data_IF_783717929825
#
_entry.id   IF_783717929825
#
_cell.length_a   1.000
_cell.length_b   1.000
_cell.length_c   1.000
_cell.angle_alpha   90.00
_cell.angle_beta   90.00
_cell.angle_gamma   90.00
#
_symmetry.space_group_name_H-M   'P 1'
#
loop_
_entity.id
_entity.type
_entity.pdbx_description
1 polymer ?
#
# COMPACT_ATOMS: atom_id res chain seq x y z
N UNK A 1 1.30 15.57 82.28
CA UNK A 1 1.05 16.91 82.06
C UNK A 1 1.89 17.03 80.63
N UNK A 2 1.24 16.31 79.63
CA UNK A 2 0.22 16.65 78.27
C UNK A 2 0.79 18.15 77.71
N UNK A 3 1.76 17.97 76.85
CA UNK A 3 1.41 18.78 75.67
C UNK A 3 2.18 18.21 74.13
N UNK A 4 1.25 17.37 73.38
CA UNK A 4 1.13 17.01 71.91
C UNK A 4 0.91 17.84 71.14
N UNK A 5 1.44 18.80 70.31
CA UNK A 5 0.72 19.38 69.30
C UNK A 5 0.11 18.88 68.11
N UNK A 6 -0.98 18.59 67.65
CA UNK A 6 -1.60 17.95 66.63
C UNK A 6 -2.05 19.10 65.44
N UNK A 7 -1.94 19.94 64.31
CA UNK A 7 -2.25 20.49 63.52
C UNK A 7 -3.45 19.35 62.46
N UNK A 8 -4.11 19.99 62.88
CA UNK A 8 -5.51 19.33 61.92
C UNK A 8 -5.75 20.39 60.58
N UNK A 9 -5.06 20.18 59.84
CA UNK A 9 -5.07 20.54 58.41
C UNK A 9 -6.38 20.11 57.83
N UNK A 10 -6.96 20.65 57.64
CA UNK A 10 -8.73 20.67 56.90
C UNK A 10 -8.39 20.38 55.41
N UNK A 11 -9.41 19.02 54.59
CA UNK A 11 -9.46 18.92 53.58
C UNK A 11 -9.65 20.06 52.84
N UNK A 12 -9.19 19.56 50.99
CA UNK A 12 -9.56 19.53 50.41
C UNK A 12 -9.23 18.88 49.38
N UNK A 13 -10.14 17.65 48.70
CA UNK A 13 -9.72 16.72 47.54
C UNK A 13 -10.22 17.44 46.32
N UNK A 14 -9.23 18.11 45.19
CA UNK A 14 -9.73 18.31 44.13
C UNK A 14 -10.09 17.51 43.20
N UNK A 15 -10.76 16.60 43.19
CA UNK A 15 -11.04 15.26 41.77
C UNK A 15 -10.89 16.42 41.03
N UNK A 16 -9.79 16.35 40.09
CA UNK A 16 -9.67 16.91 38.71
C UNK A 16 -10.72 15.75 37.88
N UNK A 17 -11.76 16.35 37.71
CA UNK A 17 -12.46 15.97 36.29
C UNK A 17 -11.57 16.06 35.24
N UNK A 18 -10.58 15.55 34.84
CA UNK A 18 -10.01 15.58 33.78
C UNK A 18 -11.61 14.78 32.10
N UNK A 19 -12.03 15.82 32.11
CA UNK A 19 -12.67 15.91 30.39
C UNK A 19 -11.62 15.51 29.72
N UNK A 20 -11.58 14.06 29.59
CA UNK A 20 -10.79 13.58 27.98
C UNK A 20 -11.79 13.96 27.27
N UNK A 21 -11.33 15.17 26.55
CA UNK A 21 -11.03 15.90 25.30
C UNK A 21 -10.63 14.84 24.62
N UNK A 22 -11.22 14.01 23.74
CA UNK A 22 -10.32 12.97 23.00
C UNK A 22 -10.10 13.90 21.54
N UNK A 23 -8.58 14.81 21.55
CA UNK A 23 -8.23 15.54 21.09
C UNK A 23 -8.10 14.74 20.01
N UNK A 24 -8.76 14.29 18.86
CA UNK A 24 -8.15 13.45 17.64
C UNK A 24 -6.65 13.63 17.21
N UNK A 25 -6.04 12.18 17.45
CA UNK A 25 -4.74 12.43 17.36
C UNK A 25 -4.30 13.09 15.90
N UNK A 26 -3.27 13.96 15.78
CA UNK A 26 -3.09 14.41 14.61
C UNK A 26 -2.25 12.97 13.73
N UNK A 27 -2.91 13.33 12.31
CA UNK A 27 -2.70 12.25 11.46
C UNK A 27 -1.40 12.15 11.34
N UNK A 28 -0.72 11.12 11.82
CA UNK A 28 1.12 10.83 11.31
C UNK A 28 0.43 11.20 9.56
N UNK A 29 1.46 11.65 9.02
CA UNK A 29 1.82 11.79 7.28
C UNK A 29 1.65 9.99 7.14
N UNK A 30 0.81 9.92 6.66
CA UNK A 30 1.10 8.85 6.44
C UNK A 30 1.84 8.55 5.14
N UNK A 31 3.32 8.32 5.02
CA UNK A 31 4.13 7.68 3.94
C UNK A 31 3.54 7.01 2.90
N UNK A 32 3.22 7.47 2.19
CA UNK A 32 2.18 6.86 0.81
C UNK A 32 3.69 6.06 0.18
N UNK A 33 3.03 4.36 0.23
CA UNK A 33 4.09 3.67 -0.65
C UNK A 33 3.47 3.94 -2.07
N UNK A 34 4.64 4.37 -2.96
CA UNK A 34 4.64 4.64 -4.86
C UNK A 34 5.40 3.87 -5.58
N UNK A 35 4.92 3.04 -6.44
CA UNK A 35 5.68 2.22 -7.42
C UNK A 35 5.49 3.24 -8.71
N UNK A 36 6.39 3.56 -9.42
CA UNK A 36 6.03 4.11 -10.84
C UNK A 36 6.93 3.53 -11.92
N UNK A 37 7.90 2.48 -11.41
CA UNK A 37 9.20 1.83 -12.54
C UNK A 37 9.70 2.74 -13.24
N UNK A 38 10.13 3.99 -12.91
CA UNK A 38 11.08 5.38 -13.94
C UNK A 38 12.66 4.38 -13.39
N UNK A 39 12.52 4.14 -12.07
CA UNK A 39 13.92 3.45 -11.54
C UNK A 39 14.37 2.22 -12.64
N UNK A 40 13.90 2.01 -13.19
CA UNK A 40 14.00 0.71 -13.99
C UNK A 40 14.34 0.87 -15.78
N UNK A 41 15.29 0.24 -16.22
CA UNK A 41 15.30 0.03 -17.53
C UNK A 41 13.99 -0.27 -18.19
N UNK A 42 14.17 -0.24 -19.69
CA UNK A 42 12.92 -1.41 -20.58
C UNK A 42 13.53 -2.75 -20.27
N UNK A 43 12.70 -3.84 -19.38
CA UNK A 43 13.70 -5.47 -19.59
C UNK A 43 12.50 -6.24 -18.91
N UNK A 44 12.18 -7.34 -18.92
CA UNK A 44 11.55 -8.45 -18.09
C UNK A 44 11.27 -7.86 -16.84
N UNK A 45 10.37 -7.62 -16.14
CA UNK A 45 9.95 -7.53 -14.94
C UNK A 45 10.31 -8.59 -14.10
N UNK A 46 11.04 -8.64 -13.35
CA UNK A 46 11.60 -10.12 -12.92
C UNK A 46 11.67 -9.90 -10.83
N UNK A 47 11.30 -11.32 -10.29
CA UNK A 47 11.32 -11.17 -9.21
C UNK A 47 12.01 -10.54 -8.31
N UNK A 48 13.02 -9.81 -8.64
CA UNK A 48 14.51 -8.79 -8.18
C UNK A 48 13.59 -7.58 -8.25
N UNK A 49 13.61 -6.87 -9.05
CA UNK A 49 12.91 -6.22 -9.34
C UNK A 49 11.38 -5.67 -8.23
N UNK A 50 10.58 -6.77 -8.20
CA UNK A 50 9.74 -7.02 -7.54
C UNK A 50 9.65 -6.90 -5.96
N UNK A 51 10.69 -7.43 -5.82
CA UNK A 51 10.96 -7.16 -4.41
C UNK A 51 11.89 -5.57 -4.13
N UNK A 52 12.49 -5.39 -4.53
CA UNK A 52 12.92 -3.88 -4.57
C UNK A 52 11.56 -2.85 -4.44
N UNK A 53 10.38 -2.80 -5.36
CA UNK A 53 9.65 -2.26 -5.77
C UNK A 53 8.98 -2.04 -4.37
N UNK A 54 8.28 -3.65 -4.16
CA UNK A 54 7.50 -4.09 -3.48
C UNK A 54 8.37 -4.66 -1.72
N UNK A 55 8.33 -4.19 -0.95
CA UNK A 55 9.18 -4.15 0.72
C UNK A 55 8.68 -5.37 1.20
N UNK A 56 7.57 -5.42 1.29
CA UNK A 56 7.08 -6.75 2.18
C UNK A 56 6.27 -8.13 0.83
N UNK A 57 7.13 -8.54 -0.05
CA UNK A 57 6.07 -8.93 -0.78
C UNK A 57 6.38 -11.09 -0.19
N UNK A 58 5.29 -11.39 -0.30
CA UNK A 58 5.17 -12.87 -0.09
C UNK A 58 5.40 -13.96 -1.03
N UNK A 59 4.34 -13.56 -2.13
CA UNK A 59 4.08 -14.40 -3.43
C UNK A 59 4.04 -13.76 -4.37
N UNK A 60 4.69 -14.35 -5.61
CA UNK A 60 4.25 -13.89 -6.98
C UNK A 60 4.37 -14.68 -7.93
N UNK A 61 3.49 -14.85 -9.03
CA UNK A 61 2.93 -15.23 -10.48
C UNK A 61 3.92 -14.15 -11.38
N UNK A 62 5.07 -13.44 -11.53
CA UNK A 62 5.04 -13.42 -13.10
C UNK A 62 5.13 -13.71 -14.34
N UNK A 63 5.52 -15.02 -14.27
CA UNK A 63 5.38 -16.09 -14.82
C UNK A 63 5.97 -15.27 -16.50
N UNK A 64 7.22 -14.46 -16.27
CA UNK A 64 7.54 -14.29 -17.54
C UNK A 64 6.24 -12.74 -18.36
N UNK A 65 5.51 -12.53 -17.98
CA UNK A 65 4.57 -11.76 -18.35
C UNK A 65 4.56 -10.51 -18.05
N UNK A 66 5.43 -10.28 -17.23
CA UNK A 66 5.73 -8.78 -16.77
C UNK A 66 6.60 -8.09 -17.18
N UNK A 67 6.70 -6.63 -17.88
CA UNK A 67 7.81 -6.35 -18.74
C UNK A 67 7.58 -4.54 -18.29
N UNK A 68 8.59 -4.11 -17.91
CA UNK A 68 8.92 -2.67 -17.95
C UNK A 68 9.22 -2.20 -19.14
N UNK A 69 7.97 -1.07 -19.09
CA UNK A 69 7.95 -0.30 -21.13
C UNK A 69 7.61 1.26 -20.73
N UNK A 70 8.65 2.28 -21.38
CA UNK A 70 8.45 3.83 -21.72
C UNK A 70 7.15 3.70 -22.62
N UNK A 71 6.70 5.69 -22.11
CA UNK A 71 5.94 5.71 -23.11
C UNK A 71 5.95 6.97 -23.98
N UNK A 72 6.14 6.17 -25.31
CA UNK A 72 6.53 6.63 -26.16
C UNK A 72 6.49 8.30 -26.76
N UNK A 73 5.23 8.61 -25.89
CA UNK A 73 4.76 9.93 -26.10
C UNK A 73 5.53 10.84 -24.98
N UNK A 74 6.27 10.13 -23.74
CA UNK A 74 6.69 10.57 -22.75
C UNK A 74 7.80 9.61 -22.53
N UNK A 75 9.17 9.65 -22.47
CA UNK A 75 10.17 8.44 -22.75
C UNK A 75 10.74 8.81 -21.17
N UNK A 76 10.60 9.57 -20.12
CA UNK A 76 10.04 9.48 -18.76
C UNK A 76 9.51 8.77 -17.94
N UNK A 77 8.61 8.41 -18.38
CA UNK A 77 7.42 7.64 -17.71
C UNK A 77 7.13 6.32 -17.77
N UNK A 78 7.38 5.40 -17.06
CA UNK A 78 7.81 4.16 -17.37
C UNK A 78 6.42 3.58 -16.85
N UNK A 79 6.22 2.27 -17.25
CA UNK A 79 5.06 1.23 -16.87
C UNK A 79 5.09 -0.07 -17.04
N UNK A 80 4.70 -0.85 -15.97
CA UNK A 80 4.95 -2.11 -16.23
C UNK A 80 3.64 -2.39 -17.49
N UNK A 81 4.19 -2.97 -18.26
CA UNK A 81 3.21 -3.92 -19.15
C UNK A 81 3.12 -5.49 -18.92
N UNK A 82 1.79 -5.76 -18.73
CA UNK A 82 1.00 -7.62 -18.31
C UNK A 82 0.59 -7.89 -19.93
N UNK A 83 1.22 -8.76 -20.38
CA UNK A 83 1.14 -9.85 -21.00
C UNK A 83 -0.08 -10.79 -20.91
N UNK A 84 -1.20 -11.06 -21.70
CA UNK A 84 -2.44 -12.01 -21.31
C UNK A 84 -1.78 -13.15 -22.61
N UNK A 85 -2.07 -14.31 -22.28
CA UNK A 85 -1.90 -15.41 -23.42
C UNK A 85 -3.41 -16.03 -23.82
N UNK A 86 -3.75 -15.51 -25.29
CA UNK A 86 -4.20 -15.89 -26.04
C UNK A 86 -5.06 -17.16 -25.75
N UNK A 87 -6.41 -17.69 -25.37
CA UNK A 87 -7.10 -18.50 -25.17
C UNK A 87 -6.82 -19.17 -23.75
N UNK A 88 -6.14 -18.73 -23.35
CA UNK A 88 -6.16 -18.73 -21.92
C UNK A 88 -7.22 -18.19 -20.80
N UNK A 89 -7.74 -18.92 -19.66
CA UNK A 89 -8.56 -18.43 -18.86
C UNK A 89 -8.76 -19.02 -17.39
N UNK A 90 -8.39 -18.07 -16.37
CA UNK A 90 -8.63 -17.85 -14.91
C UNK A 90 -7.23 -18.14 -14.48
N UNK A 91 -6.99 -18.03 -12.89
CA UNK A 91 -6.23 -18.46 -12.01
C UNK A 91 -4.59 -18.05 -12.34
N UNK A 92 -3.56 -19.31 -11.94
CA UNK A 92 -2.19 -18.52 -12.25
C UNK A 92 -1.79 -18.80 -13.57
N UNK A 93 -2.77 -18.96 -14.83
CA UNK A 93 -2.03 -19.26 -15.99
C UNK A 93 -2.14 -17.76 -17.07
N UNK A 94 -3.02 -16.79 -16.42
CA UNK A 94 -3.74 -15.69 -16.81
C UNK A 94 -3.09 -14.02 -16.20
N UNK A 95 -2.90 -13.38 -17.32
CA UNK A 95 -2.13 -12.32 -16.41
C UNK A 95 -0.92 -12.13 -15.53
N UNK A 96 -0.68 -11.51 -14.45
CA UNK A 96 0.48 -11.62 -13.25
C UNK A 96 -0.23 -11.05 -12.32
N UNK A 97 -0.08 -12.05 -11.65
CA UNK A 97 -0.45 -12.04 -9.78
C UNK A 97 1.00 -11.94 -8.88
N UNK A 98 0.89 -11.04 -7.83
CA UNK A 98 1.59 -11.33 -6.48
C UNK A 98 0.82 -10.43 -5.46
N UNK A 99 1.44 -11.48 -3.86
CA UNK A 99 0.97 -10.44 -2.91
C UNK A 99 2.06 -10.11 -2.08
N UNK A 100 1.70 -8.36 -2.15
CA UNK A 100 2.42 -7.74 -1.06
C UNK A 100 1.52 -7.47 0.15
N UNK A 101 2.45 -8.02 1.59
CA UNK A 101 1.48 -7.05 2.73
C UNK A 101 1.83 -5.65 3.04
N UNK A 102 0.78 -5.05 3.44
CA UNK A 102 0.70 -4.03 4.26
C UNK A 102 0.90 -4.23 5.52
N UNK A 103 1.13 -2.77 6.05
CA UNK A 103 0.71 -2.63 7.74
C UNK A 103 -0.41 -3.62 7.93
N UNK A 104 -0.26 -3.40 9.10
CA UNK A 104 -1.96 -3.39 9.86
C UNK A 104 -2.68 -1.76 9.74
N UNK A 105 -3.38 -1.76 9.38
CA UNK A 105 -4.25 -0.56 9.69
C UNK A 105 -6.06 -0.69 8.75
N UNK A 106 -6.85 -0.01 9.92
CA UNK A 106 -8.68 0.31 9.41
C UNK A 106 -8.83 0.74 8.08
N UNK A 107 -8.14 1.32 7.34
CA UNK A 107 -8.66 1.66 6.49
C UNK A 107 -7.24 1.80 5.22
N UNK A 108 -7.54 1.96 3.90
CA UNK A 108 -6.27 1.82 2.44
C UNK A 108 -6.74 2.85 1.97
N UNK A 109 -6.58 3.35 1.28
CA UNK A 109 -6.54 4.01 -0.01
C UNK A 109 -5.57 3.68 -1.05
N UNK A 110 -5.86 2.93 -2.37
CA UNK A 110 -5.31 2.75 -3.50
C UNK A 110 -5.53 3.19 -4.77
N UNK A 111 -4.30 4.04 -5.75
CA UNK A 111 -4.69 4.91 -6.64
C UNK A 111 -3.90 4.41 -7.85
N UNK A 112 -4.06 4.00 -8.98
CA UNK A 112 -3.15 4.12 -10.14
C UNK A 112 -3.90 4.20 -11.73
N UNK A 113 -3.08 4.59 -12.57
CA UNK A 113 -2.90 4.91 -13.94
C UNK A 113 -3.48 3.16 -14.66
N UNK A 114 -3.98 2.68 -15.35
CA UNK A 114 -4.00 1.95 -16.02
C UNK A 114 -4.34 2.20 -17.50
N UNK A 115 -4.27 1.34 -18.69
CA UNK A 115 -4.72 1.98 -20.12
C UNK A 115 -4.55 0.31 -20.51
N UNK A 116 -5.60 -0.11 -21.48
CA UNK A 116 -5.76 -1.00 -22.21
C UNK A 116 -5.42 -0.72 -23.78
N UNK A 117 -4.25 -1.82 -24.52
CA UNK A 117 -4.04 -1.63 -25.49
C UNK A 117 -4.96 -1.17 -26.46
N UNK A 118 -4.84 -0.44 -27.66
CA UNK A 118 -6.10 -0.73 -28.92
C UNK A 118 -6.37 -2.10 -29.45
N UNK A 119 -7.24 -2.73 -29.21
CA UNK A 119 -7.93 -3.64 -29.85
C UNK A 119 -7.93 -4.95 -28.59
N UNK A 120 -7.98 -4.43 -27.85
CA UNK A 120 -8.14 -5.19 -26.37
C UNK A 120 -8.84 -6.19 -26.11
N UNK A 121 -9.22 -7.24 -26.02
CA UNK A 121 -10.30 -8.40 -25.87
C UNK A 121 -10.89 -8.84 -24.67
N UNK A 122 -11.75 -7.37 -23.92
CA UNK A 122 -12.18 -7.63 -22.81
C UNK A 122 -13.14 -9.12 -22.58
N UNK A 123 -13.40 -9.95 -23.69
CA UNK A 123 -14.34 -11.03 -23.25
C UNK A 123 -15.11 -10.85 -21.99
N UNK A 124 -14.76 -11.48 -20.81
CA UNK A 124 -16.73 -11.32 -19.57
C UNK A 124 -15.43 -10.67 -19.14
N UNK A 125 -15.10 -9.97 -19.18
CA UNK A 125 -14.05 -8.89 -17.86
C UNK A 125 -13.31 -9.99 -16.90
N UNK A 126 -12.27 -9.21 -15.80
CA UNK A 126 -11.41 -9.68 -15.39
C UNK A 126 -11.03 -8.92 -14.01
N UNK A 127 -10.12 -9.50 -13.43
CA UNK A 127 -9.69 -8.78 -11.96
C UNK A 127 -8.38 -7.56 -12.11
N UNK A 128 -8.45 -6.50 -11.51
CA UNK A 128 -8.15 -5.55 -11.47
C UNK A 128 -6.86 -5.53 -10.40
N UNK A 129 -5.77 -4.89 -10.23
CA UNK A 129 -4.50 -4.86 -8.94
C UNK A 129 -5.54 -3.89 -7.85
N UNK A 130 -5.50 -4.45 -6.33
CA UNK A 130 -6.40 -3.82 -5.56
C UNK A 130 -6.99 -5.78 -5.06
#
# INVERSE_FOLDING_TARGET
MWSKTLLIAGLLSATAIFSSTSAAEPLRPYQAFRVNFNQHQPQPYQRAMLKEDWHMLVRDWLQNRAMVRFDKRNPGNHYLRVKYPANVVGGWHSGVQFIARVPQSNEYWLSYKMRFQPGFDFRKGGKLPG
#
